data_IF_263283803507
#
_entry.id   IF_263283803507
#
_cell.length_a   1.000
_cell.length_b   1.000
_cell.length_c   1.000
_cell.angle_alpha   90.00
_cell.angle_beta   90.00
_cell.angle_gamma   90.00
#
_symmetry.space_group_name_H-M   'P 1'
#
loop_
_entity.id
_entity.type
_entity.pdbx_description
1 polymer ?
#
# COMPACT_ATOMS: atom_id res chain seq x y z
N UNK A 1 -16.66 -21.71 -1.02
CA UNK A 1 -16.13 -20.83 -0.06
C UNK A 1 -16.08 -19.72 -0.68
N UNK A 2 -17.09 -18.71 0.15
CA UNK A 2 -16.90 -17.13 -0.10
C UNK A 2 -15.17 -16.87 0.22
N UNK A 3 -14.68 -15.84 -0.49
CA UNK A 3 -13.35 -15.70 -0.17
C UNK A 3 -13.34 -14.54 0.78
N UNK A 4 -12.76 -14.37 1.95
CA UNK A 4 -13.22 -13.18 2.95
C UNK A 4 -12.36 -12.05 2.36
N UNK A 5 -13.24 -11.29 2.09
CA UNK A 5 -12.48 -9.59 1.98
C UNK A 5 -11.67 -8.61 2.70
N UNK A 6 -10.40 -8.66 2.39
CA UNK A 6 -10.03 -7.84 3.81
C UNK A 6 -10.46 -6.37 3.44
N UNK A 7 -10.81 -5.91 1.80
CA UNK A 7 -11.29 -4.45 2.21
C UNK A 7 -12.38 -4.59 0.87
N UNK A 8 -13.62 -4.24 1.44
CA UNK A 8 -14.93 -4.21 0.15
C UNK A 8 -15.34 -2.21 0.38
N UNK A 9 -15.31 -1.82 -1.21
CA UNK A 9 -15.86 -1.12 -1.58
C UNK A 9 -17.22 -0.82 -2.09
N UNK A 10 -17.79 0.23 -1.73
CA UNK A 10 -19.79 -0.68 -2.61
C UNK A 10 -19.74 1.06 -2.47
N UNK A 11 -20.20 1.33 -3.92
CA UNK A 11 -20.80 2.48 -4.82
C UNK A 11 -20.32 3.78 -4.20
N UNK A 12 -18.27 3.69 -4.13
CA UNK A 12 -17.84 5.08 -3.49
C UNK A 12 -17.64 5.74 -4.20
N UNK A 13 -18.32 7.28 -4.30
CA UNK A 13 -18.10 8.24 -4.78
C UNK A 13 -17.48 9.74 -3.74
N UNK A 14 -16.68 10.07 -4.50
CA UNK A 14 -15.87 11.26 -3.66
C UNK A 14 -16.17 12.54 -4.55
N UNK A 15 -16.36 13.35 -4.11
CA UNK A 15 -16.70 15.24 -4.76
C UNK A 15 -15.60 15.91 -3.73
N UNK A 16 -15.44 16.93 -4.20
CA UNK A 16 -14.22 17.67 -3.37
C UNK A 16 -15.38 19.19 -3.17
N UNK A 17 -16.17 19.52 -4.33
CA UNK A 17 -16.62 21.00 -4.29
C UNK A 17 -17.96 20.60 -4.66
N UNK A 18 -18.45 19.90 -3.23
CA UNK A 18 -19.65 20.19 -2.90
C UNK A 18 -20.87 19.20 -4.00
N UNK A 19 -20.53 18.32 -4.58
CA UNK A 19 -21.10 17.29 -5.59
C UNK A 19 -20.90 18.09 -7.13
N UNK A 20 -20.49 18.79 -7.60
CA UNK A 20 -20.42 19.34 -8.91
C UNK A 20 -19.37 18.35 -9.63
N UNK A 21 -18.14 18.21 -9.18
CA UNK A 21 -17.19 16.89 -10.18
C UNK A 21 -16.74 15.64 -9.14
N UNK A 22 -17.38 14.96 -9.71
CA UNK A 22 -16.98 13.44 -8.84
C UNK A 22 -15.33 12.84 -9.00
N UNK A 23 -14.25 12.82 -8.08
CA UNK A 23 -13.17 12.33 -8.92
C UNK A 23 -13.27 10.70 -8.29
N UNK A 24 -14.18 9.75 -7.93
CA UNK A 24 -14.48 8.85 -7.01
C UNK A 24 -15.81 8.52 -8.17
N UNK A 25 -16.19 7.96 -8.96
CA UNK A 25 -17.60 7.86 -9.37
C UNK A 25 -18.30 6.41 -9.64
N UNK A 26 -18.28 6.30 -8.12
CA UNK A 26 -18.96 4.86 -7.72
C UNK A 26 -18.52 3.38 -7.65
N UNK A 27 -17.06 3.55 -6.82
CA UNK A 27 -16.03 2.56 -7.05
C UNK A 27 -16.44 1.29 -6.27
N UNK A 28 -16.73 0.11 -7.34
CA UNK A 28 -16.59 -0.74 -6.35
C UNK A 28 -15.72 -2.31 -6.43
N UNK A 29 -15.37 -2.47 -5.29
CA UNK A 29 -13.90 -3.05 -5.34
C UNK A 29 -13.31 -3.82 -4.38
N UNK A 30 -13.72 -5.13 -4.51
CA UNK A 30 -13.37 -6.34 -3.32
C UNK A 30 -12.00 -6.43 -3.10
N UNK A 31 -11.01 -6.80 -2.08
CA UNK A 31 -9.48 -6.94 -2.11
C UNK A 31 -9.64 -8.34 -1.54
N UNK A 32 -9.15 -9.81 -1.73
CA UNK A 32 -9.22 -10.63 -1.27
C UNK A 32 -8.44 -10.39 0.36
N UNK A 33 -8.47 -11.21 1.68
CA UNK A 33 -7.80 -11.29 2.49
C UNK A 33 -6.71 -11.86 2.52
N UNK A 34 -5.55 -11.78 2.30
CA UNK A 34 -3.94 -12.46 2.48
C UNK A 34 -3.14 -12.48 0.90
N UNK A 35 -4.17 -11.63 0.19
CA UNK A 35 -4.00 -11.31 -0.95
C UNK A 35 -3.05 -10.21 -0.87
N UNK A 36 -2.19 -10.31 -2.23
CA UNK A 36 -1.22 -8.98 -3.12
C UNK A 36 -2.51 -8.60 -4.09
N UNK A 37 -2.54 -7.37 -4.11
CA UNK A 37 -3.69 -6.88 -5.20
C UNK A 37 -2.65 -5.27 -5.56
N UNK A 38 -1.90 -5.41 -6.81
CA UNK A 38 -2.26 -3.77 -7.70
C UNK A 38 -3.18 -2.84 -7.87
N UNK A 39 -3.25 -1.86 -7.97
CA UNK A 39 -4.21 -0.99 -8.39
C UNK A 39 -3.55 -0.27 -9.24
N UNK A 40 -3.61 0.07 -10.33
CA UNK A 40 -3.20 0.48 -11.63
C UNK A 40 -4.19 1.45 -12.45
N UNK A 41 -3.75 2.22 -13.28
CA UNK A 41 -4.45 3.26 -14.34
C UNK A 41 -3.91 4.32 -14.62
N UNK A 42 -4.05 5.01 -15.32
CA UNK A 42 -3.49 6.29 -16.07
C UNK A 42 -3.25 7.12 -14.79
N UNK A 43 -2.34 8.22 -14.73
CA UNK A 43 -2.12 9.72 -13.47
C UNK A 43 -3.62 10.57 -13.84
N UNK A 44 -3.87 10.74 -12.73
CA UNK A 44 -5.23 11.47 -12.75
C UNK A 44 -6.70 10.42 -12.12
N UNK A 45 -6.50 9.10 -12.02
CA UNK A 45 -7.77 8.48 -12.17
C UNK A 45 -8.27 8.51 -11.03
N UNK A 46 -7.68 8.45 -9.97
CA UNK A 46 -8.02 8.76 -8.91
C UNK A 46 -7.83 7.80 -7.70
N UNK A 47 -6.37 7.30 -7.88
CA UNK A 47 -5.65 5.99 -7.43
C UNK A 47 -5.35 6.47 -6.47
N UNK A 48 -4.59 7.59 -5.64
CA UNK A 48 -4.65 8.24 -4.78
C UNK A 48 -5.27 8.85 -3.84
N UNK A 49 -6.55 9.19 -4.52
CA UNK A 49 -7.95 9.68 -3.15
C UNK A 49 -8.24 7.70 -3.17
N UNK A 50 -8.84 7.23 -3.80
CA UNK A 50 -8.47 5.93 -3.32
C UNK A 50 -8.20 5.37 -2.28
N UNK A 51 -6.55 5.37 -1.94
CA UNK A 51 -6.28 5.09 -1.00
C UNK A 51 -6.03 5.99 0.29
N UNK A 52 -6.32 7.23 -0.05
CA UNK A 52 -6.71 8.07 1.01
C UNK A 52 -8.56 7.69 1.58
N UNK A 53 -9.03 7.28 0.88
CA UNK A 53 -10.01 6.60 1.47
C UNK A 53 -9.97 5.07 2.19
N UNK A 54 -9.18 4.41 1.77
CA UNK A 54 -8.94 3.40 2.62
C UNK A 54 -8.42 3.25 4.02
N UNK A 55 -7.47 4.36 4.28
CA UNK A 55 -6.67 4.50 5.09
C UNK A 55 -7.69 5.82 5.81
N UNK A 56 -8.63 5.77 5.42
CA UNK A 56 -9.84 6.90 6.44
C UNK A 56 -9.49 8.02 7.13
N UNK A 57 -8.56 8.39 5.95
CA UNK A 57 -8.11 9.93 5.61
C UNK A 57 -9.04 11.32 5.13
N UNK A 58 -9.74 10.80 4.17
CA UNK A 58 -11.19 10.86 3.05
C UNK A 58 -12.19 10.50 3.63
N UNK A 59 -13.39 10.69 3.75
CA UNK A 59 -14.91 10.65 4.37
C UNK A 59 -15.29 10.30 2.94
N UNK A 60 -15.89 9.41 2.50
CA UNK A 60 -16.80 9.32 0.57
C UNK A 60 -17.83 10.30 1.04
N UNK A 61 -18.23 11.05 -0.32
CA UNK A 61 -19.62 11.63 -0.78
C UNK A 61 -20.53 10.96 -0.41
N UNK A 62 -20.36 9.55 -0.77
CA UNK A 62 -21.46 8.22 -0.71
C UNK A 62 -21.46 6.95 -0.71
N UNK A 63 -21.42 5.93 -0.61
CA UNK A 63 -20.98 4.66 -0.67
C UNK A 63 -20.65 4.11 0.96
N UNK A 64 -20.14 3.03 0.78
CA UNK A 64 -19.47 2.84 2.26
C UNK A 64 -18.01 2.16 1.63
N UNK A 65 -17.33 1.77 2.87
CA UNK A 65 -16.00 1.42 2.63
C UNK A 65 -15.82 0.62 3.87
N UNK A 66 -15.71 -1.02 3.66
CA UNK A 66 -15.58 -1.74 5.01
C UNK A 66 -14.26 -2.18 4.66
N UNK A 67 -13.31 -2.26 5.89
CA UNK A 67 -12.06 -3.23 5.83
C UNK A 67 -12.02 -3.54 6.73
N UNK A 68 -11.38 -4.88 6.87
CA UNK A 68 -11.40 -5.95 8.32
C UNK A 68 -12.85 -5.77 8.76
N UNK A 69 -13.78 -6.15 7.93
CA UNK A 69 -15.30 -6.26 8.81
C UNK A 69 -15.67 -4.72 9.46
N UNK A 70 -15.07 -3.50 9.38
CA UNK A 70 -15.30 -2.67 9.83
C UNK A 70 -15.57 -1.54 8.56
N UNK A 71 -16.98 -0.89 8.75
CA UNK A 71 -17.07 0.33 8.16
C UNK A 71 -15.97 1.55 8.71
N UNK A 72 -15.23 2.02 8.02
CA UNK A 72 -14.54 3.09 8.34
C UNK A 72 -14.69 4.15 8.15
N UNK A 73 -16.17 4.58 7.45
CA UNK A 73 -16.93 5.76 6.90
C UNK A 73 -17.52 6.17 8.16
N UNK A 74 -17.82 5.04 9.26
CA UNK A 74 -18.94 5.88 10.44
C UNK A 74 -17.97 5.97 11.93
N UNK A 75 -16.33 6.06 11.71
CA UNK A 75 -15.54 5.79 12.75
C UNK A 75 -15.16 7.46 13.10
N UNK A 76 -15.09 7.99 14.04
CA UNK A 76 -14.73 9.18 14.77
C UNK A 76 -13.12 8.93 14.44
N UNK A 77 -12.55 10.16 14.67
CA UNK A 77 -10.76 10.19 14.43
C UNK A 77 -10.14 9.68 15.80
N UNK A 78 -10.73 9.36 17.00
CA UNK A 78 -10.42 8.98 17.89
C UNK A 78 -10.10 7.15 17.41
N UNK A 79 -11.51 6.51 16.58
CA UNK A 79 -11.32 5.52 16.88
C UNK A 79 -10.26 5.18 15.35
N UNK A 80 -10.21 5.78 14.46
CA UNK A 80 -9.86 6.02 13.16
C UNK A 80 -8.56 5.80 13.56
N UNK A 81 -7.63 6.68 14.33
CA UNK A 81 -6.42 6.82 14.96
C UNK A 81 -5.74 5.08 15.48
N UNK A 82 -6.70 4.18 15.81
CA UNK A 82 -6.77 3.33 16.75
C UNK A 82 -6.71 2.03 15.89
N UNK A 83 -7.60 2.86 14.49
CA UNK A 83 -7.89 1.47 13.56
C UNK A 83 -6.73 1.44 12.50
N UNK A 84 -6.01 2.60 12.03
CA UNK A 84 -4.98 2.73 11.40
C UNK A 84 -3.75 1.85 11.71
N UNK A 85 -3.57 1.29 12.99
CA UNK A 85 -2.56 0.97 13.55
C UNK A 85 -2.27 -0.51 12.96
N UNK A 86 -3.81 -1.08 12.07
CA UNK A 86 -3.71 -1.98 11.43
C UNK A 86 -3.06 -2.40 9.73
N UNK A 87 -2.74 -0.86 9.52
CA UNK A 87 -1.74 -0.57 8.17
C UNK A 87 -0.39 -0.26 8.47
N UNK A 88 -0.25 -0.51 7.64
CA UNK A 88 1.46 -0.29 7.14
C UNK A 88 1.92 0.53 5.96
N UNK A 89 2.05 1.24 5.82
CA UNK A 89 2.52 2.40 4.68
C UNK A 89 3.75 2.18 4.55
N UNK A 90 4.05 2.32 2.73
CA UNK A 90 5.45 2.01 1.76
C UNK A 90 4.81 3.56 1.19
N UNK A 91 5.61 4.57 1.41
CA UNK A 91 5.58 5.76 0.39
C UNK A 91 6.54 5.70 -0.44
N UNK A 92 6.13 6.25 -1.69
CA UNK A 92 7.02 6.19 -2.84
C UNK A 92 8.79 6.98 -2.32
N UNK A 93 8.37 8.09 -1.29
CA UNK A 93 10.10 8.04 -0.94
C UNK A 93 10.57 8.00 0.40
N UNK A 94 10.01 6.34 0.83
CA UNK A 94 9.66 5.79 2.01
C UNK A 94 9.69 6.71 3.44
N UNK A 95 9.63 8.33 2.64
CA UNK A 95 9.09 9.45 4.05
C UNK A 95 9.56 8.91 5.28
N UNK A 96 11.21 9.37 5.71
CA UNK A 96 11.54 9.14 6.73
C UNK A 96 11.37 10.01 7.58
N UNK A 97 11.76 10.29 8.31
CA UNK A 97 11.86 11.54 8.86
C UNK A 97 13.24 11.55 9.21
N UNK A 98 14.28 12.64 8.83
CA UNK A 98 15.42 13.29 8.44
C UNK A 98 16.37 12.95 9.28
N UNK A 99 15.14 14.05 10.56
CA UNK A 99 16.13 14.19 12.10
C UNK A 99 16.39 12.94 13.19
N UNK A 100 16.04 11.42 12.39
CA UNK A 100 15.91 10.07 13.16
C UNK A 100 16.81 9.80 12.33
N UNK A 101 17.35 8.81 13.50
CA UNK A 101 18.12 7.20 12.56
C UNK A 101 16.91 6.47 11.89
N UNK A 102 17.65 5.39 11.40
CA UNK A 102 17.38 4.04 11.26
C UNK A 102 16.32 3.74 11.96
N UNK A 103 16.95 2.93 12.97
CA UNK A 103 16.44 2.92 14.26
C UNK A 103 15.46 3.63 14.80
N UNK A 104 15.54 4.59 15.18
CA UNK A 104 14.55 5.54 15.57
C UNK A 104 13.01 5.83 14.97
N UNK A 105 13.95 5.82 13.13
CA UNK A 105 12.53 5.63 12.24
C UNK A 105 11.59 4.47 12.57
N UNK A 106 11.73 3.63 12.79
CA UNK A 106 11.29 2.24 13.01
C UNK A 106 10.35 1.95 14.09
N UNK A 107 11.53 2.36 15.48
CA UNK A 107 10.67 2.31 16.93
C UNK A 107 9.36 3.81 16.99
N UNK A 108 9.69 4.54 15.88
CA UNK A 108 8.71 6.07 16.24
C UNK A 108 7.10 5.34 16.31
N UNK A 109 6.54 4.55 15.50
CA UNK A 109 4.90 3.98 15.36
C UNK A 109 5.00 3.26 16.65
N UNK A 110 5.98 2.75 17.63
CA UNK A 110 6.12 1.54 18.65
C UNK A 110 5.72 2.55 19.98
N UNK A 111 6.73 3.72 20.04
CA UNK A 111 6.51 4.49 21.05
C UNK A 111 4.90 5.32 20.79
N UNK A 112 4.69 5.64 19.57
CA UNK A 112 3.37 6.30 19.83
C UNK A 112 1.91 5.39 20.25
N UNK A 113 1.84 3.90 19.87
CA UNK A 113 0.78 3.09 19.45
C UNK A 113 1.00 2.29 20.83
N UNK A 114 2.45 1.50 21.49
CA UNK A 114 2.63 1.14 22.35
C UNK A 114 3.26 0.96 23.80
N UNK A 115 2.46 2.32 24.18
CA UNK A 115 2.81 2.61 25.94
C UNK A 115 2.89 1.60 26.93
N UNK A 116 2.36 0.33 26.46
CA UNK A 116 2.75 -0.53 27.58
C UNK A 116 3.82 -1.23 27.29
N UNK A 117 4.96 -1.11 26.17
CA UNK A 117 6.24 -1.63 25.80
C UNK A 117 6.95 -0.74 26.82
N UNK A 118 8.41 -1.53 27.16
CA UNK A 118 9.55 -0.32 27.64
C UNK A 118 10.42 0.01 26.60
N UNK A 119 11.54 0.75 26.59
CA UNK A 119 12.20 1.06 25.60
C UNK A 119 13.46 -0.26 24.93
N UNK A 120 13.55 -0.89 25.82
CA UNK A 120 14.01 -1.81 25.27
C UNK A 120 13.70 -2.99 24.42
N UNK A 121 12.00 -2.89 24.76
CA UNK A 121 11.77 -3.97 24.06
C UNK A 121 11.40 -3.26 22.81
N UNK A 122 11.08 -2.04 22.51
CA UNK A 122 10.53 -1.33 21.88
C UNK A 122 11.77 -1.52 20.68
N UNK A 123 12.96 -1.38 20.91
CA UNK A 123 14.32 -1.04 19.97
C UNK A 123 14.27 -2.98 20.13
N UNK A 124 13.99 -3.87 20.74
CA UNK A 124 14.10 -5.12 20.11
C UNK A 124 13.41 -5.68 19.22
N UNK A 125 12.25 -5.28 19.05
CA UNK A 125 11.17 -5.29 17.97
C UNK A 125 11.31 -4.70 16.52
N UNK A 126 11.95 -3.28 16.75
CA UNK A 126 12.32 -2.72 15.53
C UNK A 126 13.44 -3.06 15.26
N UNK A 127 14.50 -3.90 15.70
CA UNK A 127 16.13 -4.29 15.07
C UNK A 127 15.41 -5.71 14.86
N UNK A 128 14.34 -6.41 15.01
CA UNK A 128 14.05 -7.55 14.76
C UNK A 128 13.32 -7.17 12.78
N UNK A 129 12.20 -5.96 12.90
CA UNK A 129 11.78 -5.71 11.66
C UNK A 129 13.06 -5.15 10.69
N UNK A 130 14.04 -4.63 11.05
CA UNK A 130 14.93 -3.98 10.27
C UNK A 130 15.91 -5.43 9.95
N UNK A 131 15.78 -6.33 10.63
CA UNK A 131 16.63 -7.59 10.03
C UNK A 131 15.68 -8.28 9.23
N UNK A 132 14.64 -8.38 9.48
CA UNK A 132 13.46 -8.45 8.49
C UNK A 132 13.69 -8.21 7.17
N UNK A 133 13.86 -7.10 7.08
CA UNK A 133 13.92 -6.30 5.65
C UNK A 133 15.43 -6.51 5.26
N UNK A 134 16.60 -7.17 5.79
CA UNK A 134 17.62 -7.37 5.34
C UNK A 134 18.63 -6.13 5.84
N UNK A 135 18.27 -5.55 6.43
CA UNK A 135 19.10 -4.11 6.83
C UNK A 135 19.99 -4.53 8.06
N UNK A 136 21.94 -3.98 7.56
CA UNK A 136 22.88 -4.75 8.40
C UNK A 136 22.57 -3.79 9.96
N UNK A 137 23.00 -4.18 10.58
CA UNK A 137 22.98 -3.52 12.22
C UNK A 137 24.18 -1.92 11.80
N UNK A 138 25.16 -2.64 11.19
CA UNK A 138 25.82 -1.28 10.87
C UNK A 138 25.52 -0.03 10.35
N UNK A 139 24.32 -0.07 9.96
CA UNK A 139 23.57 0.95 9.29
C UNK A 139 22.14 1.79 10.93
N UNK A 140 22.41 1.09 11.82
CA UNK A 140 20.97 1.45 12.52
C UNK A 140 20.91 3.00 13.29
N UNK A 141 22.31 3.22 13.34
CA UNK A 141 22.59 4.83 14.25
C UNK A 141 22.91 5.47 13.02
N UNK A 142 22.63 5.25 11.34
CA UNK A 142 22.85 6.17 10.27
C UNK A 142 21.60 7.47 10.32
N UNK A 143 21.62 8.57 9.80
CA UNK A 143 20.52 9.10 9.43
C UNK A 143 20.26 8.94 7.98
N UNK A 144 18.87 8.49 7.49
CA UNK A 144 18.34 8.99 6.15
C UNK A 144 19.47 9.30 4.99
N UNK A 145 19.95 10.33 5.26
CA UNK A 145 20.58 10.68 4.18
C UNK A 145 22.67 10.27 4.52
N UNK A 146 22.63 9.15 4.95
CA UNK A 146 23.77 8.32 5.10
C UNK A 146 23.47 7.23 4.47
N UNK A 147 22.61 6.73 4.30
CA UNK A 147 22.61 5.59 3.70
C UNK A 147 21.88 5.78 1.84
N UNK A 148 21.24 4.39 1.39
CA UNK A 148 21.27 4.69 -0.26
C UNK A 148 19.72 4.55 -0.25
N UNK A 149 19.21 4.73 -1.52
CA UNK A 149 17.50 4.98 -1.73
C UNK A 149 17.23 3.62 -1.40
N UNK A 150 17.74 2.49 -1.97
CA UNK A 150 17.05 0.91 -1.61
C UNK A 150 17.50 0.99 0.14
N UNK A 151 18.46 0.83 0.59
CA UNK A 151 18.16 1.38 2.00
C UNK A 151 17.00 2.18 3.26
N UNK A 152 17.01 3.12 2.39
CA UNK A 152 15.86 3.94 2.79
C UNK A 152 14.40 3.43 2.66
N UNK A 153 14.10 2.76 1.43
CA UNK A 153 12.82 1.84 1.26
C UNK A 153 12.75 0.55 2.30
N UNK A 154 14.15 -0.18 2.88
CA UNK A 154 14.27 -1.19 3.48
C UNK A 154 13.25 -0.56 4.88
N UNK A 155 14.02 0.38 5.39
CA UNK A 155 13.71 0.98 6.68
C UNK A 155 12.31 1.60 6.84
N UNK A 156 11.57 2.36 5.83
CA UNK A 156 10.59 2.70 5.49
C UNK A 156 9.38 1.33 5.71
N UNK A 157 9.73 0.33 5.22
CA UNK A 157 9.07 -1.14 4.81
C UNK A 157 9.36 -1.40 6.20
N UNK A 158 10.33 -1.45 7.35
CA UNK A 158 10.80 -1.91 8.33
C UNK A 158 9.68 -1.29 9.62
N UNK A 159 9.38 0.04 8.98
CA UNK A 159 8.78 1.00 10.01
C UNK A 159 7.10 0.59 9.30
N UNK A 160 6.92 0.49 8.57
CA UNK A 160 5.75 0.14 8.55
C UNK A 160 5.40 -1.10 9.02
N UNK A 161 6.28 -2.32 8.76
CA UNK A 161 5.78 -3.57 9.68
C UNK A 161 5.93 -3.53 11.09
N UNK A 162 6.55 -2.12 11.76
CA UNK A 162 6.59 -2.14 13.18
C UNK A 162 5.54 -2.88 14.09
N UNK A 163 4.46 -2.61 13.75
CA UNK A 163 2.98 -2.87 14.74
C UNK A 163 2.13 -3.77 13.60
N UNK A 164 2.51 -4.63 13.31
CA UNK A 164 2.63 -6.26 12.84
C UNK A 164 0.90 -6.03 12.05
N UNK A 165 1.21 -5.47 11.13
CA UNK A 165 -0.36 -4.83 10.14
C UNK A 165 -0.91 -5.80 9.59
N UNK A 166 -2.18 -6.14 9.58
CA UNK A 166 -3.40 -7.07 8.93
C UNK A 166 -3.25 -6.40 6.87
N UNK A 167 -2.70 -5.28 7.30
CA UNK A 167 -2.53 -4.55 5.60
C UNK A 167 -1.25 -3.95 5.07
N UNK A 168 -0.87 -4.41 4.21
CA UNK A 168 0.25 -3.57 3.96
C UNK A 168 0.08 -2.73 2.76
N UNK A 169 0.13 -1.41 2.30
CA UNK A 169 0.14 -0.53 1.07
C UNK A 169 1.41 -0.12 0.99
N UNK A 170 1.60 0.04 -0.23
CA UNK A 170 2.83 0.54 -1.02
C UNK A 170 2.51 1.29 -1.73
N UNK A 171 2.63 2.54 -1.68
CA UNK A 171 2.18 3.92 -3.05
C UNK A 171 3.28 4.42 -3.49
N UNK A 172 2.98 4.03 -4.72
CA UNK A 172 4.29 4.38 -5.94
C UNK A 172 5.59 3.64 -5.51
N UNK A 173 6.30 2.29 -4.96
CA UNK A 173 7.08 2.08 -4.03
C UNK A 173 8.22 2.36 -5.06
N UNK A 174 8.52 1.88 -6.21
CA UNK A 174 9.56 1.88 -7.58
C UNK A 174 9.24 3.15 -8.57
N UNK A 175 8.31 4.13 -7.96
CA UNK A 175 8.72 5.42 -8.97
C UNK A 175 9.90 6.43 -8.90
N UNK A 176 10.60 6.52 -9.96
CA UNK A 176 11.86 7.45 -9.76
C UNK A 176 13.01 6.76 -10.03
N UNK A 177 12.85 4.99 -9.28
CA UNK A 177 14.10 4.39 -9.34
C UNK A 177 14.87 3.49 -10.66
N UNK A 178 16.08 3.71 -10.98
CA UNK A 178 16.21 2.43 -12.12
C UNK A 178 15.69 0.89 -11.89
N UNK A 179 16.13 0.46 -12.84
CA UNK A 179 15.76 -1.13 -12.94
C UNK A 179 15.90 -2.05 -12.22
N UNK A 180 17.07 -1.44 -11.65
CA UNK A 180 18.26 -2.97 -10.76
C UNK A 180 17.35 -2.41 -9.61
N UNK A 181 17.08 -1.08 -9.12
CA UNK A 181 16.56 -1.00 -8.07
C UNK A 181 14.82 -1.00 -8.00
N UNK A 182 14.14 -0.80 -8.63
CA UNK A 182 12.97 -1.60 -9.23
C UNK A 182 12.47 -2.99 -8.75
N UNK A 183 13.79 -4.05 -9.52
CA UNK A 183 13.35 -5.02 -9.23
C UNK A 183 13.90 -5.42 -8.03
N UNK A 184 14.67 -5.14 -7.10
CA UNK A 184 15.29 -5.61 -5.81
C UNK A 184 13.32 -4.63 -5.10
N UNK A 185 13.56 -3.93 -5.30
CA UNK A 185 11.96 -3.29 -4.52
C UNK A 185 11.08 -4.44 -4.67
N UNK A 186 10.73 -4.67 -5.83
CA UNK A 186 9.61 -5.64 -6.21
C UNK A 186 9.92 -7.01 -5.41
N UNK A 187 10.69 -7.50 -5.54
CA UNK A 187 11.81 -8.69 -4.58
C UNK A 187 11.05 -8.80 -3.40
N UNK A 188 11.37 -7.38 -2.48
CA UNK A 188 11.21 -7.09 -1.62
C UNK A 188 9.40 -6.97 -0.98
N UNK A 189 9.33 -6.94 -1.79
CA UNK A 189 7.30 -6.59 -1.48
C UNK A 189 7.07 -7.75 -1.11
N UNK A 190 7.12 -9.26 -2.79
CA UNK A 190 6.85 -10.05 -2.86
C UNK A 190 7.58 -10.83 -1.59
N UNK A 191 8.75 -11.29 -1.95
CA UNK A 191 8.81 -11.19 -0.09
C UNK A 191 8.39 -11.23 1.30
N UNK A 192 8.36 -9.93 1.32
CA UNK A 192 7.68 -9.45 2.52
C UNK A 192 6.23 -10.32 2.52
N UNK A 193 5.34 -9.78 1.42
CA UNK A 193 4.41 -10.48 0.96
C UNK A 193 4.06 -12.21 1.70
N UNK A 194 5.02 -12.95 0.97
CA UNK A 194 5.60 -14.72 1.56
C UNK A 194 5.62 -14.72 2.53
N UNK A 195 6.56 -13.72 3.00
CA UNK A 195 6.82 -14.35 4.28
C UNK A 195 5.96 -14.53 5.46
N UNK A 196 4.37 -13.52 5.45
CA UNK A 196 3.78 -12.81 6.10
C UNK A 196 2.18 -13.74 5.72
N UNK A 197 2.01 -14.68 6.25
CA UNK A 197 1.06 -15.51 5.43
C UNK A 197 -0.36 -14.51 6.46
N UNK A 198 -1.44 -14.50 5.49
CA UNK A 198 -2.86 -14.08 6.04
C UNK A 198 -2.38 -12.30 6.19
N UNK A 199 -1.84 -11.53 5.59
CA UNK A 199 -1.54 -10.21 5.68
C UNK A 199 -2.34 -9.98 4.41
N UNK A 200 -2.81 -9.22 4.23
CA UNK A 200 -3.02 -8.62 2.93
C UNK A 200 -2.24 -6.98 2.04
N UNK A 201 -1.81 -7.26 0.95
CA UNK A 201 -0.84 -6.35 0.46
C UNK A 201 -1.46 -5.19 -0.85
N UNK A 202 -1.38 -4.30 -0.55
CA UNK A 202 -2.23 -3.36 -1.44
C UNK A 202 -0.73 -2.41 -2.53
N UNK A 203 -0.89 -2.71 -3.66
CA UNK A 203 0.28 -2.01 -4.27
C UNK A 203 -0.36 -1.02 -5.43
N UNK A 204 -0.07 0.50 -5.08
CA UNK A 204 -0.76 1.48 -6.08
C UNK A 204 0.59 1.66 -7.16
N UNK A 205 0.48 1.18 -8.78
CA UNK A 205 1.79 2.06 -9.49
C UNK A 205 0.95 1.93 -10.32
N UNK A 206 1.93 2.46 -11.42
CA UNK A 206 2.10 3.04 -12.67
C UNK A 206 2.89 2.06 -13.78
N UNK A 207 3.31 1.40 -13.15
CA UNK A 207 4.45 0.16 -13.30
C UNK A 207 3.54 -1.36 -13.81
N UNK A 208 3.22 -1.67 -14.96
CA UNK A 208 2.88 -2.61 -15.41
C UNK A 208 3.23 -3.68 -15.11
N UNK A 209 4.26 -3.96 -15.40
CA UNK A 209 5.17 -4.95 -15.56
C UNK A 209 5.37 -5.73 -13.82
N UNK A 210 5.50 -4.68 -13.12
CA UNK A 210 5.81 -5.17 -11.83
C UNK A 210 4.19 -5.82 -10.84
N UNK A 211 3.25 -4.55 -11.84
CA UNK A 211 1.47 -5.33 -11.40
C UNK A 211 1.58 -6.80 -11.62
N UNK A 212 1.93 -7.24 -13.28
CA UNK A 212 1.47 -8.44 -13.59
C UNK A 212 2.68 -9.48 -13.41
N UNK A 213 3.73 -8.95 -12.73
CA UNK A 213 4.59 -9.95 -12.28
C UNK A 213 4.37 -10.20 -11.02
N UNK A 214 3.77 -9.28 -9.82
CA UNK A 214 3.54 -10.11 -8.49
C UNK A 214 2.74 -9.90 -7.91
N UNK A 215 1.79 -9.59 -8.85
CA UNK A 215 0.03 -9.41 -7.84
C UNK A 215 -0.85 -10.84 -8.36
N UNK A 216 -1.45 -11.06 -7.21
CA UNK A 216 -2.51 -12.37 -7.12
C UNK A 216 -3.55 -11.85 -8.20
N UNK A 217 -3.80 -10.13 -7.51
CA UNK A 217 -5.53 -9.26 -8.23
C UNK A 217 -4.67 -8.15 -8.64
N UNK A 218 -5.48 -7.94 -10.01
CA UNK A 218 -4.96 -6.17 -10.22
C UNK A 218 -6.71 -5.85 -10.71
N UNK A 219 -6.50 -4.44 -9.88
CA UNK A 219 -7.23 -3.15 -10.32
C UNK A 219 -7.51 -2.36 -10.87
N UNK A 220 -7.65 -2.13 -11.88
CA UNK A 220 -7.65 -1.22 -12.87
C UNK A 220 -8.41 -0.10 -12.90
N UNK A 221 -8.33 1.12 -12.74
CA UNK A 221 -8.78 2.18 -12.13
C UNK A 221 -8.70 3.09 -13.48
N UNK A 222 -10.13 3.72 -14.02
CA UNK A 222 -9.95 4.47 -15.10
C UNK A 222 -11.18 6.02 -14.73
N UNK A 223 -11.30 7.20 -14.70
CA UNK A 223 -11.88 8.16 -14.88
C UNK A 223 -13.00 8.13 -13.87
N UNK A 224 -12.37 7.51 -12.34
CA UNK A 224 -13.21 7.31 -10.78
C UNK A 224 -13.66 6.31 -11.03
N UNK A 225 -13.34 5.32 -11.67
CA UNK A 225 -14.61 3.95 -11.44
C UNK A 225 -13.68 2.69 -11.88
N UNK A 226 -13.50 1.01 -11.21
CA UNK A 226 -12.93 0.08 -11.22
C UNK A 226 -13.15 -0.37 -12.68
N UNK A 227 -12.80 -0.41 -13.87
CA UNK A 227 -12.99 -0.96 -14.95
C UNK A 227 -13.07 -2.16 -15.17
N UNK A 228 -11.59 -3.19 -14.44
CA UNK A 228 -11.74 -4.67 -14.11
C UNK A 228 -10.82 -4.61 -13.07
N UNK A 229 -11.15 -5.53 -12.86
CA UNK A 229 -10.65 -6.57 -11.44
C UNK A 229 -10.48 -8.07 -11.57
N UNK A 230 -9.47 -8.72 -11.16
CA UNK A 230 -9.30 -10.07 -11.83
C UNK A 230 -7.99 -10.21 -11.34
N UNK A 231 -7.47 -11.28 -11.81
CA UNK A 231 -6.09 -12.16 -12.04
C UNK A 231 -5.22 -11.61 -13.20
N UNK A 232 -4.44 -11.55 -13.33
CA UNK A 232 -3.31 -11.03 -14.57
C UNK A 232 -3.62 -11.96 -15.32
N UNK A 233 -4.08 -13.35 -15.75
CA UNK A 233 -4.82 -13.53 -16.79
C UNK A 233 -5.79 -13.30 -17.37
N UNK A 234 -6.96 -12.81 -16.64
CA UNK A 234 -8.47 -12.30 -17.00
C UNK A 234 -7.77 -10.22 -17.66
N UNK A 235 -7.12 -10.02 -17.27
CA UNK A 235 -6.37 -8.65 -17.80
C UNK A 235 -5.71 -8.81 -19.78
N UNK A 236 -5.02 -10.15 -19.37
CA UNK A 236 -4.62 -10.89 -20.69
C UNK A 236 -6.15 -11.39 -21.94
N UNK A 237 -7.04 -11.57 -21.30
CA UNK A 237 -8.19 -11.99 -22.35
C UNK A 237 -9.43 -11.33 -22.27
N UNK A 238 -9.15 -9.94 -21.52
CA UNK A 238 -10.01 -9.21 -21.59
C UNK A 238 -10.53 -8.40 -23.01
N UNK A 239 -12.20 -8.25 -22.62
CA UNK A 239 -12.72 -7.35 -24.61
C UNK A 239 -12.54 -6.31 -23.93
N UNK A 240 -12.39 -5.70 -22.87
CA UNK A 240 -12.39 -4.03 -22.93
C UNK A 240 -11.51 -3.38 -23.37
N UNK A 241 -11.59 -2.61 -24.39
CA UNK A 241 -10.79 -1.87 -25.29
C UNK A 241 -9.18 -1.10 -24.69
N UNK A 242 -9.88 -0.65 -23.91
CA UNK A 242 -9.14 -0.11 -22.50
C UNK A 242 -7.65 -0.11 -22.04
N UNK A 243 -8.79 -1.62 -21.73
CA UNK A 243 -7.55 -2.51 -21.16
C UNK A 243 -6.77 -3.10 -21.90
N UNK A 244 -7.11 -3.22 -22.96
CA UNK A 244 -5.96 -4.10 -24.22
C UNK A 244 -5.23 -3.42 -24.11
N UNK A 245 -5.12 -1.81 -25.01
CA UNK A 245 -4.58 -0.95 -25.37
C UNK A 245 -3.37 -0.48 -23.71
N UNK A 246 -4.08 -0.33 -22.68
CA UNK A 246 -3.17 -0.38 -21.87
C UNK A 246 -2.11 -0.96 -21.54
N UNK A 247 -2.28 -2.33 -21.47
CA UNK A 247 -2.03 -3.75 -20.73
C UNK A 247 -0.52 -3.64 -22.36
N UNK A 248 -0.93 -3.67 -23.70
CA UNK A 248 -0.09 -4.15 -24.88
C UNK A 248 0.76 -2.58 -24.83
N UNK A 249 0.93 -1.77 -24.49
CA UNK A 249 1.61 -0.21 -24.59
C UNK A 249 2.16 -0.55 -23.05
N UNK A 250 2.21 -1.06 -22.01
CA UNK A 250 2.69 -0.88 -20.68
C UNK A 250 3.68 -2.63 -21.04
N UNK A 251 3.61 -3.48 -21.41
CA UNK A 251 4.57 -4.45 -21.55
C UNK A 251 5.80 -4.41 -23.19
N UNK A 252 5.67 -3.18 -24.06
CA UNK A 252 6.36 -2.85 -25.40
C UNK A 252 7.24 -1.99 -24.74
N UNK A 253 7.33 -1.40 -23.66
CA UNK A 253 8.45 -0.77 -22.88
C UNK A 253 9.57 -1.27 -22.52
N UNK A 254 9.56 -2.19 -22.55
CA UNK A 254 10.30 -3.40 -21.59
C UNK A 254 11.47 -3.83 -22.74
#
# INVERSE_FOLDING_TARGET
MRVQSAVSMRDVKKSFDGGHEFVLKGVNLEIPKGSLTAIIGFSGTGKSVMLKHLLGLYKPTSGTIDVLGTDISTLNEQQLTKFRCNFGVLFQSAALFDDMTVMENVCFPLFEHRRDLKEFQVRKIAEAKLQEVGLESKHYNKLPNQISGGMQKRTGLARALALDPEILIYDEPTTGLDPILTEMVDNLILNTHKSRQGTTSIMVSHDLAAAFRIADHIAMLDSGRVLLFGTPDDFFNTDIELVKRFVNKGMKHQ
#
